data_IF_003530738810
#
_entry.id   IF_003530738810
#
_cell.length_a   1.000
_cell.length_b   1.000
_cell.length_c   1.000
_cell.angle_alpha   90.00
_cell.angle_beta   90.00
_cell.angle_gamma   90.00
#
_symmetry.space_group_name_H-M   'P 1'
#
loop_
_entity.id
_entity.type
_entity.pdbx_description
1 polymer ?
#
# COMPACT_ATOMS: atom_id res chain seq x y z
N UNK A 1 4.15 5.73 -15.34
CA UNK A 1 5.05 6.16 -16.93
C UNK A 1 6.04 6.88 -16.77
N UNK A 2 6.22 8.67 -15.99
CA UNK A 2 6.95 9.52 -15.98
C UNK A 2 8.11 8.87 -15.87
N UNK A 3 8.46 8.38 -14.29
CA UNK A 3 9.68 7.54 -14.77
C UNK A 3 10.89 6.65 -14.94
N UNK A 4 10.34 6.02 -16.16
CA UNK A 4 11.41 5.35 -16.87
C UNK A 4 11.67 6.58 -18.44
N UNK A 5 10.75 7.32 -18.75
CA UNK A 5 11.59 8.43 -19.42
C UNK A 5 11.90 9.58 -19.15
N UNK A 6 12.10 9.61 -17.75
CA UNK A 6 13.10 10.51 -17.07
C UNK A 6 14.88 9.91 -17.37
N UNK A 7 14.40 8.21 -16.86
CA UNK A 7 16.15 7.36 -17.08
C UNK A 7 16.30 7.29 -18.33
N UNK A 8 15.53 7.31 -19.16
CA UNK A 8 15.65 7.32 -20.81
C UNK A 8 16.42 8.31 -21.56
N UNK A 9 15.86 9.38 -21.17
CA UNK A 9 17.19 10.52 -21.21
C UNK A 9 18.70 10.76 -20.87
N UNK A 10 18.53 10.32 -19.73
CA UNK A 10 20.25 9.98 -19.40
C UNK A 10 21.15 8.80 -19.49
N UNK A 11 20.54 7.51 -20.39
CA UNK A 11 21.43 6.46 -20.75
C UNK A 11 20.77 6.22 -21.94
N UNK A 12 21.37 6.63 -22.76
CA UNK A 12 21.39 6.32 -24.88
C UNK A 12 21.51 4.71 -24.79
N UNK A 13 21.96 3.70 -24.04
CA UNK A 13 22.54 2.69 -24.46
C UNK A 13 22.11 1.11 -23.87
N UNK A 14 20.69 1.83 -23.22
CA UNK A 14 20.05 0.27 -22.28
C UNK A 14 18.61 -0.21 -23.29
N UNK A 15 18.94 -1.32 -24.24
CA UNK A 15 18.31 -2.12 -24.42
C UNK A 15 17.64 -2.86 -23.03
N UNK A 16 16.47 -2.57 -22.92
CA UNK A 16 15.41 -2.55 -21.36
C UNK A 16 14.34 -4.17 -22.31
N UNK A 17 14.66 -5.36 -22.02
CA UNK A 17 13.93 -6.10 -22.16
C UNK A 17 12.81 -5.96 -20.70
N UNK A 18 11.62 -6.11 -20.82
CA UNK A 18 10.35 -5.37 -19.84
C UNK A 18 10.00 -7.33 -20.00
N UNK A 19 10.13 -7.81 -18.71
CA UNK A 19 9.42 -9.53 -18.42
C UNK A 19 8.15 -9.13 -17.73
N UNK A 20 7.00 -9.85 -18.02
CA UNK A 20 5.51 -10.13 -17.42
C UNK A 20 6.01 -11.28 -16.27
N UNK A 21 5.81 -10.55 -14.85
CA UNK A 21 5.86 -11.66 -13.77
C UNK A 21 5.12 -11.60 -13.02
N UNK A 22 3.46 -12.23 -13.28
CA UNK A 22 2.42 -11.71 -12.42
C UNK A 22 2.36 -12.87 -11.28
N UNK A 23 3.44 -13.63 -10.98
CA UNK A 23 3.63 -14.80 -9.83
C UNK A 23 3.87 -13.42 -8.04
N UNK A 24 5.38 -12.83 -9.14
CA UNK A 24 6.22 -12.12 -8.54
C UNK A 24 5.27 -10.13 -8.03
N UNK A 25 4.30 -10.29 -8.91
CA UNK A 25 3.55 -8.67 -9.25
C UNK A 25 2.12 -8.86 -8.61
N UNK A 26 1.60 -9.77 -9.29
CA UNK A 26 -0.01 -9.95 -8.79
C UNK A 26 -0.02 -10.79 -7.92
N UNK A 27 0.73 -11.48 -6.87
CA UNK A 27 0.56 -12.54 -5.89
C UNK A 27 -0.69 -12.75 -5.04
N UNK A 28 -1.62 -11.58 -4.91
CA UNK A 28 -2.22 -11.18 -4.32
C UNK A 28 -4.08 -11.85 -5.00
N UNK A 29 -3.39 -12.13 -6.25
CA UNK A 29 -5.30 -12.32 -6.95
C UNK A 29 -4.30 -14.14 -7.05
N UNK A 30 -3.67 -14.99 -6.22
CA UNK A 30 -3.32 -16.18 -6.59
C UNK A 30 -3.45 -16.93 -5.11
N UNK A 31 -3.20 -15.99 -4.05
CA UNK A 31 -3.45 -15.87 -3.07
C UNK A 31 -4.84 -16.65 -2.40
N UNK A 32 -4.91 -18.05 -2.02
CA UNK A 32 -6.24 -18.31 -2.19
C UNK A 32 -7.24 -18.05 -0.60
N UNK A 33 -6.50 -17.82 0.48
CA UNK A 33 -6.84 -17.30 1.61
C UNK A 33 -7.19 -15.46 1.68
N UNK A 34 -6.29 -14.98 0.50
CA UNK A 34 -6.77 -13.64 0.61
C UNK A 34 -7.96 -13.31 0.02
N UNK A 35 -8.44 -14.49 -1.13
CA UNK A 35 -9.01 -14.20 -1.77
C UNK A 35 -10.43 -14.63 -1.47
N UNK A 36 -10.33 -15.17 -0.80
CA UNK A 36 -11.27 -16.25 0.09
C UNK A 36 -12.18 -15.16 1.34
N UNK A 37 -10.72 -15.14 1.83
CA UNK A 37 -10.89 -14.71 3.53
C UNK A 37 -11.48 -13.31 3.32
N UNK A 38 -10.65 -12.21 2.34
CA UNK A 38 -10.95 -10.93 2.34
C UNK A 38 -11.87 -10.35 1.18
N UNK A 39 -10.85 -11.00 -0.56
CA UNK A 39 -11.91 -10.15 -1.60
C UNK A 39 -13.01 -10.81 -2.15
N UNK A 40 -13.87 -11.18 -1.28
CA UNK A 40 -14.90 -12.23 -1.72
C UNK A 40 -15.63 -12.13 -0.51
N UNK A 41 -14.85 -11.96 0.91
CA UNK A 41 -15.84 -11.59 1.74
C UNK A 41 -16.42 -10.65 2.23
N UNK A 42 -17.94 -10.53 2.21
CA UNK A 42 -18.29 -9.34 2.59
C UNK A 42 -17.71 -8.54 4.08
N UNK A 43 -17.80 -9.15 4.79
CA UNK A 43 -17.16 -9.39 6.13
C UNK A 43 -16.00 -8.48 6.44
N UNK A 44 -15.05 -8.87 6.27
CA UNK A 44 -14.32 -8.58 5.93
C UNK A 44 -13.65 -6.75 5.79
N UNK A 45 -14.69 -6.32 5.15
CA UNK A 45 -15.18 -4.99 4.67
C UNK A 45 -16.30 -4.08 5.78
N UNK A 46 -17.09 -4.59 6.71
CA UNK A 46 -18.51 -4.58 7.38
C UNK A 46 -17.72 -2.77 7.82
N UNK A 47 -16.60 -2.11 8.33
CA UNK A 47 -15.87 -1.17 8.93
C UNK A 47 -16.40 -0.16 7.43
N UNK A 48 -15.89 -0.52 6.41
CA UNK A 48 -15.95 0.60 5.19
C UNK A 48 -17.80 0.59 5.07
N UNK A 49 -18.31 -0.72 4.80
CA UNK A 49 -19.95 -0.98 4.52
C UNK A 49 -20.72 0.15 5.85
N UNK A 50 -20.67 -0.09 7.09
CA UNK A 50 -20.99 0.79 8.37
C UNK A 50 -20.45 2.27 8.07
N UNK A 51 -19.41 2.59 7.51
CA UNK A 51 -18.89 4.18 7.87
C UNK A 51 -19.55 4.49 6.24
N UNK A 52 -20.24 4.06 5.53
CA UNK A 52 -20.62 4.64 4.16
C UNK A 52 -22.24 4.74 4.71
N UNK A 53 -23.02 4.12 5.52
CA UNK A 53 -23.93 4.63 6.19
C UNK A 53 -23.90 5.30 7.36
N UNK A 54 -22.96 5.72 7.58
CA UNK A 54 -22.63 6.90 9.23
C UNK A 54 -23.10 8.07 8.81
N UNK A 55 -22.97 8.76 9.99
CA UNK A 55 -23.57 9.86 9.83
C UNK A 55 -22.88 11.00 9.42
N UNK A 56 -21.57 10.71 9.21
CA UNK A 56 -20.68 11.52 8.54
C UNK A 56 -20.68 11.36 7.05
N UNK A 57 -20.81 10.28 6.55
CA UNK A 57 -20.85 10.79 4.86
C UNK A 57 -22.73 10.72 4.59
N UNK A 58 -23.81 10.52 5.46
CA UNK A 58 -24.84 11.27 5.22
C UNK A 58 -25.47 12.80 5.30
N UNK A 59 -24.24 13.70 6.40
CA UNK A 59 -24.02 14.89 6.47
C UNK A 59 -23.26 15.46 4.91
N UNK A 60 -22.30 14.49 4.42
CA UNK A 60 -21.91 14.81 2.91
C UNK A 60 -22.75 14.19 1.99
N UNK A 61 -23.53 13.60 1.56
CA UNK A 61 -24.50 13.41 0.98
C UNK A 61 -25.94 14.64 0.94
N UNK A 62 -26.01 14.97 2.29
CA UNK A 62 -27.37 16.32 2.29
C UNK A 62 -26.64 17.44 2.17
N UNK A 63 -25.29 17.49 1.84
CA UNK A 63 -24.45 18.90 1.16
C UNK A 63 -24.40 19.25 0.08
N UNK A 64 -24.24 17.49 -0.58
CA UNK A 64 -23.18 18.06 -1.65
C UNK A 64 -24.75 17.70 -3.26
N UNK A 65 -25.71 17.00 -2.59
CA UNK A 65 -26.91 17.55 -3.03
C UNK A 65 -27.82 18.58 -2.24
N UNK A 66 -27.76 19.72 -3.33
CA UNK A 66 -29.12 20.46 -2.49
C UNK A 66 -30.48 19.26 -2.78
N UNK A 67 -31.38 20.46 -1.93
CA UNK A 67 -32.37 19.77 -1.73
C UNK A 67 -33.45 19.83 -2.62
N UNK A 68 -33.22 20.55 -4.00
CA UNK A 68 -33.82 20.96 -5.15
C UNK A 68 -33.71 19.81 -5.61
N UNK A 69 -33.14 19.00 -5.60
CA UNK A 69 -33.19 17.67 -6.78
C UNK A 69 -33.86 16.55 -6.46
N UNK A 70 -34.70 15.93 -6.57
CA UNK A 70 -35.92 15.54 -5.92
C UNK A 70 -35.42 13.92 -6.33
N UNK A 71 -34.06 13.78 -6.97
CA UNK A 71 -33.62 12.24 -7.35
C UNK A 71 -33.23 11.64 -5.95
N UNK A 72 -33.84 10.29 -5.30
CA UNK A 72 -33.22 9.28 -4.21
C UNK A 72 -32.13 9.04 -4.80
N UNK A 73 -30.90 9.39 -4.68
CA UNK A 73 -29.59 8.95 -4.87
C UNK A 73 -28.80 8.06 -4.62
N UNK A 74 -28.16 6.96 -5.21
CA UNK A 74 -27.46 6.11 -4.21
C UNK A 74 -26.13 6.37 -3.54
N UNK A 75 -25.90 5.82 -2.44
CA UNK A 75 -25.05 6.38 -1.91
C UNK A 75 -23.57 6.27 -2.98
N UNK A 76 -23.21 5.28 -3.85
CA UNK A 76 -22.34 5.49 -4.96
C UNK A 76 -22.29 6.48 -5.59
N UNK A 77 -23.62 7.67 -5.79
CA UNK A 77 -23.64 9.00 -6.91
C UNK A 77 -22.83 9.97 -6.21
N UNK A 78 -22.13 9.76 -4.84
CA UNK A 78 -21.63 10.81 -4.15
C UNK A 78 -20.51 10.78 -3.92
N UNK A 79 -20.12 9.53 -4.19
CA UNK A 79 -18.82 8.69 -4.22
C UNK A 79 -18.36 9.21 -5.51
N UNK A 80 -19.42 8.48 -6.71
CA UNK A 80 -18.70 8.61 -8.41
C UNK A 80 -18.79 10.81 -8.11
N UNK A 81 -18.91 11.22 -8.05
CA UNK A 81 -18.62 12.47 -8.30
C UNK A 81 -17.27 12.63 -7.57
N UNK A 82 -16.96 12.49 -6.22
CA UNK A 82 -16.03 12.90 -5.78
C UNK A 82 -14.72 12.02 -6.17
N UNK A 83 -15.23 10.64 -7.35
CA UNK A 83 -14.04 10.31 -7.68
C UNK A 83 -13.71 10.78 -9.05
N UNK A 84 -14.27 11.14 -9.70
CA UNK A 84 -14.76 12.14 -11.07
C UNK A 84 -13.85 13.50 -10.87
N UNK A 85 -14.15 14.25 -10.00
CA UNK A 85 -13.08 15.14 -9.65
C UNK A 85 -11.60 14.87 -9.25
N UNK A 86 -11.59 13.91 -8.89
CA UNK A 86 -10.14 13.00 -8.08
C UNK A 86 -9.65 13.07 -9.69
N UNK A 87 -10.05 11.95 -10.64
CA UNK A 87 -9.12 11.79 -11.74
C UNK A 87 -9.15 12.97 -12.48
N UNK A 88 -10.43 13.53 -12.65
CA UNK A 88 -9.65 15.06 -13.91
C UNK A 88 -8.84 15.74 -13.36
N UNK A 89 -8.81 15.41 -12.25
CA UNK A 89 -7.68 16.82 -11.22
C UNK A 89 -6.62 16.42 -11.49
N UNK A 90 -6.11 14.86 -11.03
CA UNK A 90 -5.09 14.08 -11.08
C UNK A 90 -4.26 13.99 -12.32
N UNK A 91 -5.39 13.87 -13.12
CA UNK A 91 -4.37 13.04 -14.31
C UNK A 91 -4.89 14.16 -15.63
N UNK A 92 -5.81 15.00 -15.61
CA UNK A 92 -6.49 16.08 -16.36
C UNK A 92 -5.64 17.42 -16.07
N UNK A 93 -4.85 17.78 -14.95
CA UNK A 93 -4.88 18.55 -14.17
C UNK A 93 -6.28 20.03 -14.20
N UNK A 94 -7.41 19.50 -14.50
CA UNK A 94 -8.74 19.88 -14.51
C UNK A 94 -9.53 19.97 -12.86
N UNK A 95 -9.91 21.27 -12.92
CA UNK A 95 -10.52 21.61 -11.51
C UNK A 95 -11.95 21.46 -12.23
N UNK A 96 -12.58 20.40 -12.32
CA UNK A 96 -14.21 20.02 -12.88
C UNK A 96 -15.50 20.44 -11.87
N UNK A 97 -16.50 20.51 -12.50
CA UNK A 97 -17.62 21.01 -11.67
C UNK A 97 -17.93 20.13 -10.45
N UNK A 98 -17.60 18.90 -10.64
CA UNK A 98 -17.43 17.61 -10.25
C UNK A 98 -16.97 18.11 -8.86
N UNK A 99 -15.73 18.74 -8.68
CA UNK A 99 -15.04 19.39 -7.22
C UNK A 99 -15.59 20.59 -6.22
N UNK A 100 -16.81 20.98 -7.15
CA UNK A 100 -17.41 22.20 -6.50
C UNK A 100 -18.57 21.61 -5.56
N UNK A 101 -18.94 19.85 -5.82
CA UNK A 101 -19.99 19.89 -4.37
C UNK A 101 -19.30 19.36 -3.33
N UNK A 102 -17.99 19.30 -3.24
CA UNK A 102 -17.28 19.35 -1.68
C UNK A 102 -16.09 20.41 -0.98
N UNK A 103 -16.58 20.93 -0.12
CA UNK A 103 -15.38 21.26 0.76
C UNK A 103 -14.33 20.67 1.58
N UNK A 104 -13.57 21.07 2.17
CA UNK A 104 -12.29 20.30 2.38
C UNK A 104 -12.93 19.24 3.36
N UNK A 105 -13.85 19.46 4.16
CA UNK A 105 -14.34 18.68 4.99
C UNK A 105 -15.16 17.61 4.72
N UNK A 106 -15.72 17.91 3.93
CA UNK A 106 -16.65 16.28 2.88
C UNK A 106 -15.42 15.87 2.00
N UNK A 107 -14.31 16.75 1.76
CA UNK A 107 -12.92 15.85 1.41
C UNK A 107 -12.31 14.55 2.09
N UNK A 108 -12.51 14.97 3.19
CA UNK A 108 -11.77 14.48 4.57
C UNK A 108 -12.99 13.26 4.99
N UNK A 109 -13.76 13.51 4.63
CA UNK A 109 -15.19 12.29 5.09
C UNK A 109 -14.30 10.92 4.17
N UNK A 110 -14.41 11.57 2.95
CA UNK A 110 -14.45 10.85 1.50
C UNK A 110 -13.13 10.41 1.68
N UNK A 111 -11.75 10.59 2.04
CA UNK A 111 -10.31 10.50 2.11
C UNK A 111 -10.73 9.11 2.90
N UNK A 112 -11.32 9.45 4.17
CA UNK A 112 -11.14 8.38 5.32
C UNK A 112 -12.02 7.24 4.71
N UNK A 113 -13.33 6.91 4.42
CA UNK A 113 -13.56 6.08 3.36
C UNK A 113 -13.16 4.99 2.61
N UNK A 114 -11.79 5.77 1.50
CA UNK A 114 -11.32 5.74 1.17
C UNK A 114 -10.15 5.08 1.92
N UNK A 115 -9.38 5.43 2.89
CA UNK A 115 -8.50 4.60 3.48
C UNK A 115 -9.19 3.08 4.48
N UNK A 116 -10.24 3.38 5.09
CA UNK A 116 -11.31 2.60 5.58
C UNK A 116 -10.87 0.84 4.61
N UNK A 117 -11.34 1.34 3.20
CA UNK A 117 -11.63 0.44 2.12
C UNK A 117 -10.27 0.22 2.10
N UNK A 118 -9.28 0.56 1.74
CA UNK A 118 -7.32 0.35 1.83
C UNK A 118 -7.01 -0.32 2.73
N UNK A 119 -7.43 -0.12 3.92
CA UNK A 119 -6.75 -0.67 5.15
C UNK A 119 -7.46 -1.72 5.51
N UNK A 120 -8.76 -2.11 5.57
CA UNK A 120 -9.53 -3.38 5.78
C UNK A 120 -9.42 -4.36 4.42
N UNK A 121 -9.33 -3.46 3.36
CA UNK A 121 -9.23 -4.58 2.24
C UNK A 121 -7.58 -5.59 1.61
N UNK A 122 -6.56 -4.31 1.83
CA UNK A 122 -5.38 -4.42 0.85
C UNK A 122 -4.27 -4.47 1.91
N UNK A 123 -4.23 -3.80 3.44
CA UNK A 123 -2.98 -3.66 4.52
C UNK A 123 -3.22 -4.36 5.86
N UNK A 124 -3.09 -3.65 6.82
CA UNK A 124 -3.11 -4.32 8.45
C UNK A 124 -4.62 -4.13 8.57
N UNK A 125 -5.38 -4.42 8.08
CA UNK A 125 -7.05 -4.91 8.33
C UNK A 125 -7.04 -6.30 8.78
N UNK A 126 -6.42 -7.06 7.78
CA UNK A 126 -6.48 -8.69 7.97
C UNK A 126 -4.80 -9.32 7.68
N UNK A 127 -4.22 -9.61 8.55
CA UNK A 127 -2.78 -10.63 8.26
C UNK A 127 -2.43 -10.79 7.13
N UNK A 128 -3.51 -12.09 6.76
CA UNK A 128 -3.19 -12.66 5.46
C UNK A 128 -3.16 -11.57 4.39
N UNK A 129 -3.57 -9.88 4.37
CA UNK A 129 -3.41 -9.45 3.45
C UNK A 129 -1.92 -8.97 2.91
N UNK A 130 -1.18 -8.59 4.40
CA UNK A 130 0.43 -8.57 4.25
C UNK A 130 1.46 -9.96 3.83
N UNK A 131 0.68 -10.95 4.64
CA UNK A 131 1.15 -12.38 4.17
C UNK A 131 1.42 -12.78 2.68
N UNK A 132 -0.04 -12.32 1.85
CA UNK A 132 -0.03 -12.65 0.57
C UNK A 132 1.73 -11.55 -0.37
N UNK A 133 1.88 -11.21 0.27
CA UNK A 133 3.19 -10.63 -0.24
C UNK A 133 4.35 -11.31 0.15
N UNK A 134 4.54 -12.34 0.74
CA UNK A 134 5.96 -13.12 1.15
C UNK A 134 6.69 -12.99 -0.58
N UNK A 135 6.23 -13.58 -1.52
CA UNK A 135 7.23 -13.64 -2.82
C UNK A 135 7.71 -12.37 -3.04
N UNK A 136 7.34 -11.20 -3.02
CA UNK A 136 7.72 -10.19 -3.46
C UNK A 136 8.72 -9.53 -2.43
N UNK A 137 8.73 -9.79 -0.93
CA UNK A 137 9.13 -9.77 0.17
C UNK A 137 10.84 -10.43 0.02
N UNK A 138 10.19 -11.91 -0.35
CA UNK A 138 11.95 -12.72 -0.50
C UNK A 138 12.68 -12.34 -1.45
N UNK A 139 11.71 -12.03 -2.83
CA UNK A 139 12.07 -11.43 -4.30
C UNK A 139 13.54 -10.58 -3.70
N UNK A 140 12.95 -9.33 -2.90
CA UNK A 140 13.48 -8.21 -2.81
C UNK A 140 14.86 -7.90 -2.09
N UNK A 141 14.75 -8.75 -0.50
CA UNK A 141 15.75 -9.22 -0.12
C UNK A 141 16.77 -10.39 -0.51
N UNK A 142 16.08 -10.93 -1.71
CA UNK A 142 17.03 -11.97 -2.30
C UNK A 142 18.15 -11.33 -2.91
N UNK A 143 17.71 -10.06 -4.00
CA UNK A 143 18.21 -8.90 -4.54
C UNK A 143 19.65 -8.32 -4.10
N UNK A 144 18.77 -7.53 -2.83
CA UNK A 144 19.71 -7.05 -1.97
C UNK A 144 20.89 -7.60 -1.44
N UNK A 145 20.88 -9.18 -1.31
CA UNK A 145 22.00 -9.89 -0.59
C UNK A 145 22.90 -10.23 -2.05
N UNK A 146 22.44 -10.14 -3.54
CA UNK A 146 23.03 -10.37 -4.00
C UNK A 146 24.20 -8.99 -4.51
N UNK A 147 23.34 -8.32 -4.28
CA UNK A 147 23.61 -7.01 -4.71
C UNK A 147 25.29 -6.82 -3.26
N UNK A 148 24.77 -6.78 -2.26
CA UNK A 148 25.89 -6.84 -1.21
C UNK A 148 26.67 -7.32 -1.09
N UNK A 149 27.29 -8.78 -2.15
CA UNK A 149 28.21 -9.82 -2.27
C UNK A 149 29.55 -8.78 -2.73
N UNK A 150 30.92 -9.41 -2.59
CA UNK A 150 32.09 -9.13 -3.32
C UNK A 150 31.47 -9.03 -4.77
N UNK A 151 31.71 -7.88 -5.88
CA UNK A 151 31.39 -7.78 -7.35
C UNK A 151 32.63 -9.15 -7.77
N UNK A 152 32.62 -10.38 -7.73
CA UNK A 152 33.41 -11.24 -8.70
C UNK A 152 33.00 -10.98 -10.33
N UNK A 153 32.10 -10.69 -10.62
CA UNK A 153 31.76 -10.59 -11.99
C UNK A 153 31.65 -9.27 -12.77
N UNK A 154 31.55 -9.09 -13.79
CA UNK A 154 31.49 -7.88 -14.49
C UNK A 154 29.97 -7.37 -15.06
N UNK A 155 28.78 -8.22 -14.98
CA UNK A 155 27.69 -8.09 -14.73
C UNK A 155 26.64 -7.73 -13.38
N UNK A 156 26.43 -6.75 -12.68
CA UNK A 156 25.81 -5.94 -11.79
C UNK A 156 25.20 -5.39 -12.12
N UNK A 157 23.87 -5.83 -12.10
CA UNK A 157 22.66 -5.27 -12.51
C UNK A 157 22.79 -3.52 -11.55
N UNK A 158 23.26 -2.37 -11.67
CA UNK A 158 23.05 -1.36 -10.66
C UNK A 158 22.09 -1.53 -10.05
N UNK A 159 20.90 -1.93 -10.39
CA UNK A 159 19.31 -1.82 -10.03
C UNK A 159 18.50 -2.78 -10.63
N UNK A 160 16.97 -2.62 -10.01
CA UNK A 160 16.06 -3.94 -10.14
C UNK A 160 14.47 -2.77 -9.74
N UNK A 161 14.32 -2.87 -11.12
CA UNK A 161 12.53 -2.04 -11.22
C UNK A 161 11.40 -2.90 -11.32
N UNK A 162 10.85 -3.00 -10.44
CA UNK A 162 9.50 -3.88 -10.58
C UNK A 162 8.06 -2.75 -10.68
N UNK A 163 7.76 -2.77 -11.69
CA UNK A 163 5.96 -2.30 -11.80
C UNK A 163 5.07 -2.95 -11.82
N UNK A 164 4.00 -2.43 -10.70
CA UNK A 164 2.95 -3.16 -10.15
C UNK A 164 2.09 -2.39 -9.68
N UNK A 165 1.04 -2.18 -9.07
CA UNK A 165 -0.43 -1.51 -8.76
C UNK A 165 -0.16 -1.08 -6.99
N UNK A 166 -1.29 -0.42 -6.76
CA UNK A 166 -1.36 -0.01 -5.49
C UNK A 166 -1.85 -1.40 -4.66
N UNK A 167 -2.43 -2.42 -4.76
CA UNK A 167 -2.66 -3.77 -4.29
C UNK A 167 -1.55 -4.96 -4.82
N UNK A 168 -0.41 -4.09 -5.43
CA UNK A 168 1.00 -4.67 -4.92
C UNK A 168 2.13 -3.93 -3.62
N UNK A 169 1.65 -2.65 -3.71
CA UNK A 169 2.69 -1.81 -2.71
C UNK A 169 2.18 -2.08 -1.39
N UNK A 170 0.66 -2.14 -0.86
CA UNK A 170 -0.01 -2.02 0.14
C UNK A 170 0.28 -3.32 1.10
N UNK A 171 0.04 -4.17 0.30
CA UNK A 171 0.57 -5.54 0.58
C UNK A 171 1.74 -5.84 1.70
N UNK A 172 2.97 -5.16 0.29
CA UNK A 172 4.65 -5.21 1.26
C UNK A 172 4.72 -4.60 2.17
N UNK A 173 3.93 -3.02 2.09
CA UNK A 173 4.21 -2.32 3.36
C UNK A 173 3.71 -2.44 4.69
N UNK A 174 2.57 -3.02 4.08
CA UNK A 174 2.01 -3.79 5.40
C UNK A 174 2.50 -4.86 6.23
N UNK A 175 2.96 -5.93 5.65
CA UNK A 175 4.45 -7.08 5.91
C UNK A 175 5.85 -6.31 6.45
N UNK A 176 6.01 -5.45 6.18
CA UNK A 176 7.47 -4.20 6.37
C UNK A 176 6.75 -3.51 7.69
N UNK A 177 5.79 -3.94 8.12
CA UNK A 177 5.47 -2.96 9.42
C UNK A 177 4.64 -1.55 9.38
N UNK A 178 4.90 -0.85 8.22
CA UNK A 178 4.66 0.37 8.03
C UNK A 178 3.70 0.63 7.69
N UNK A 179 3.24 2.46 8.72
CA UNK A 179 2.00 2.57 8.54
C UNK A 179 0.76 2.43 9.41
N UNK A 180 1.21 1.40 10.19
CA UNK A 180 0.19 0.22 11.22
C UNK A 180 -0.06 1.67 12.19
N UNK A 181 -1.54 1.79 12.66
CA UNK A 181 -1.89 2.93 13.30
C UNK A 181 -2.14 1.88 14.86
N UNK A 182 -1.97 2.54 15.78
CA UNK A 182 -2.16 2.16 17.44
C UNK A 182 -3.48 1.68 17.45
N UNK A 183 -4.65 2.40 17.40
CA UNK A 183 -5.97 2.14 17.26
C UNK A 183 -6.20 2.22 15.92
N UNK A 184 -6.55 0.90 15.22
CA UNK A 184 -7.28 0.64 13.46
C UNK A 184 -8.20 1.57 13.49
N UNK A 185 -8.63 2.34 11.94
CA UNK A 185 -9.39 2.81 11.57
C UNK A 185 -10.56 1.77 11.65
N UNK A 186 -11.76 2.44 11.44
CA UNK A 186 -13.11 2.11 11.70
C UNK A 186 -14.30 3.08 11.51
N UNK A 187 -15.27 2.25 11.44
CA UNK A 187 -16.21 3.51 11.18
C UNK A 187 -16.90 4.01 12.47
N UNK A 188 -16.53 4.43 13.45
CA UNK A 188 -17.09 4.66 14.63
C UNK A 188 -16.05 5.75 15.10
N UNK A 189 -14.38 5.64 14.72
CA UNK A 189 -13.44 6.91 15.37
C UNK A 189 -13.16 7.61 14.32
N UNK A 190 -13.63 7.91 12.84
CA UNK A 190 -13.66 8.84 12.20
C UNK A 190 -12.85 10.26 13.17
N UNK A 191 -13.73 10.96 14.06
CA UNK A 191 -13.24 12.42 14.65
C UNK A 191 -12.00 11.94 15.81
N UNK A 192 -11.85 10.74 15.99
CA UNK A 192 -10.57 10.48 17.14
C UNK A 192 -9.37 9.92 16.39
N UNK A 193 -9.41 9.71 14.52
CA UNK A 193 -8.67 9.44 13.69
C UNK A 193 -7.67 10.48 12.90
N UNK A 194 -8.15 11.78 13.11
CA UNK A 194 -7.75 13.17 12.18
C UNK A 194 -6.16 12.99 12.26
N UNK A 195 -5.35 12.19 13.20
CA UNK A 195 -4.08 12.22 13.28
C UNK A 195 -3.31 10.93 12.89
N UNK A 196 -3.89 9.69 12.17
CA UNK A 196 -3.92 8.37 12.05
C UNK A 196 -2.75 8.67 11.00
N UNK A 197 -1.68 7.44 10.75
CA UNK A 197 -0.22 7.20 9.83
C UNK A 197 -1.04 6.43 8.72
N UNK A 198 -2.40 5.99 8.96
CA UNK A 198 -2.48 5.05 7.59
C UNK A 198 -3.52 5.95 6.48
N UNK A 199 -2.81 7.17 5.47
CA UNK A 199 -3.32 7.64 4.75
C UNK A 199 -3.06 7.01 2.92
N UNK A 200 -4.13 6.35 2.90
CA UNK A 200 -3.72 5.76 1.19
C UNK A 200 -3.43 6.53 -0.02
N UNK A 201 -4.09 7.57 0.31
CA UNK A 201 -3.42 9.06 -0.94
C UNK A 201 -2.23 9.76 -0.56
N UNK A 202 -1.35 9.22 0.63
CA UNK A 202 -0.56 9.45 0.89
C UNK A 202 0.46 8.90 0.65
N UNK A 203 -0.09 7.11 0.75
CA UNK A 203 1.30 6.04 0.91
C UNK A 203 1.51 5.51 -0.60
N UNK A 204 -0.04 5.29 -1.11
CA UNK A 204 0.02 4.97 -2.52
C UNK A 204 -0.65 6.21 -3.54
N UNK A 205 -0.31 7.06 -3.71
CA UNK A 205 -1.00 8.22 -4.94
C UNK A 205 -0.32 7.53 -6.47
N UNK A 206 -0.97 7.87 -7.05
CA UNK A 206 -0.14 7.82 -8.72
C UNK A 206 0.85 8.10 -8.78
N UNK A 207 1.52 6.76 -9.44
CA UNK A 207 3.20 6.71 -9.61
C UNK A 207 4.15 6.51 -8.43
N UNK A 208 3.28 6.21 -6.76
CA UNK A 208 3.53 6.02 -5.90
C UNK A 208 4.82 4.70 -6.17
N UNK A 209 6.17 5.02 -5.49
CA UNK A 209 7.01 4.60 -5.45
C UNK A 209 7.89 4.00 -3.77
N UNK A 210 8.69 2.37 -3.92
CA UNK A 210 8.81 2.34 -2.41
C UNK A 210 10.81 1.76 -3.25
N UNK A 211 11.30 2.52 -2.64
CA UNK A 211 12.93 2.06 -3.17
C UNK A 211 13.52 1.76 -2.06
N UNK A 212 14.27 0.51 -2.09
CA UNK A 212 15.41 0.21 -1.09
C UNK A 212 16.79 -0.34 -1.78
N UNK A 213 17.66 1.38 -0.89
CA UNK A 213 19.14 1.87 -1.47
C UNK A 213 19.91 1.27 -0.47
N UNK A 214 20.78 0.05 -1.18
CA UNK A 214 22.01 -0.29 -0.36
C UNK A 214 23.49 0.23 -0.78
N UNK A 215 23.76 0.69 0.41
CA UNK A 215 25.18 1.54 0.20
C UNK A 215 25.82 0.79 0.92
N UNK A 216 27.42 0.76 -0.49
CA UNK A 216 28.15 0.51 0.64
C UNK A 216 29.08 1.57 1.35
N UNK A 217 29.26 0.57 2.57
CA UNK A 217 29.99 1.60 4.13
C UNK A 217 31.34 0.64 4.87
N UNK A 218 32.43 1.79 5.13
CA UNK A 218 33.75 1.06 5.56
C UNK A 218 33.03 -0.49 7.12
N UNK A 219 31.85 0.16 7.74
CA UNK A 219 31.47 -0.82 8.62
C UNK A 219 30.42 -1.75 8.31
N UNK A 220 30.32 -2.03 6.77
CA UNK A 220 29.20 -2.84 6.46
C UNK A 220 28.29 -2.27 5.42
N UNK A 221 27.38 -3.16 5.06
CA UNK A 221 26.57 -2.42 4.35
C UNK A 221 25.35 -1.97 4.79
N UNK A 222 24.55 -0.59 3.84
CA UNK A 222 23.72 0.09 4.96
C UNK A 222 22.50 -0.08 3.98
N UNK A 223 21.39 -0.16 4.55
CA UNK A 223 20.01 0.22 3.97
C UNK A 223 18.87 1.04 4.55
N UNK A 224 19.02 1.64 3.45
CA UNK A 224 17.38 3.10 3.67
C UNK A 224 16.20 2.70 2.80
N UNK A 225 15.29 3.09 3.06
CA UNK A 225 14.05 2.65 2.72
C UNK A 225 13.55 4.07 2.52
N UNK A 226 12.98 4.27 1.22
CA UNK A 226 12.30 5.66 0.83
C UNK A 226 10.94 5.27 0.28
N UNK A 227 10.19 6.03 0.77
CA UNK A 227 8.84 5.75 0.09
C UNK A 227 8.39 7.04 -0.05
N UNK A 228 7.98 6.77 -1.77
CA UNK A 228 7.54 8.43 -2.26
C UNK A 228 8.81 9.41 -2.25
N UNK A 229 9.91 8.77 -2.51
CA UNK A 229 11.02 9.70 -2.18
C UNK A 229 11.48 10.13 -1.24
N UNK A 230 10.92 10.15 -0.20
CA UNK A 230 10.86 10.37 0.89
C UNK A 230 11.31 9.02 2.03
N UNK A 231 12.29 9.52 2.73
CA UNK A 231 13.32 8.64 3.90
C UNK A 231 12.39 7.87 4.49
N UNK A 232 12.01 6.85 5.09
CA UNK A 232 10.93 6.11 5.70
C UNK A 232 11.91 4.81 6.78
N UNK A 233 11.79 4.72 8.08
CA UNK A 233 12.94 4.27 9.19
C UNK A 233 12.15 3.02 9.38
N UNK A 234 12.57 2.16 8.91
CA UNK A 234 12.36 0.66 9.20
C UNK A 234 11.74 0.67 11.01
N UNK A 235 10.60 0.18 11.09
CA UNK A 235 10.12 -0.78 12.17
C UNK A 235 11.16 -1.36 13.07
N UNK A 236 11.40 -0.85 14.57
CA UNK A 236 12.28 -1.38 15.79
C UNK A 236 13.61 -0.99 15.26
N UNK A 237 13.91 0.35 14.42
CA UNK A 237 15.36 0.45 14.10
C UNK A 237 15.24 2.06 13.74
N UNK A 238 14.17 2.97 14.37
CA UNK A 238 13.94 3.89 14.42
C UNK A 238 15.17 5.39 14.46
N UNK A 239 16.32 4.98 15.08
CA UNK A 239 17.61 5.65 15.33
C UNK A 239 18.21 6.37 14.13
N UNK A 240 18.43 5.69 12.92
CA UNK A 240 18.76 6.33 11.70
C UNK A 240 18.19 5.44 11.03
N UNK A 241 18.20 6.54 10.02
CA UNK A 241 17.36 6.57 8.55
C UNK A 241 18.12 5.45 7.69
N UNK A 242 19.55 4.93 7.62
CA UNK A 242 20.43 3.50 7.18
C UNK A 242 20.53 2.72 8.12
N UNK A 243 20.30 2.03 8.61
CA UNK A 243 20.44 1.05 9.53
C UNK A 243 21.57 -0.09 8.56
N UNK A 244 22.49 -0.65 9.14
CA UNK A 244 23.02 -1.94 8.93
C UNK A 244 22.12 -2.64 8.30
N UNK A 245 22.63 -3.16 7.24
CA UNK A 245 21.49 -4.24 6.11
C UNK A 245 21.84 -5.73 7.21
N UNK A 246 22.37 -6.10 8.09
CA UNK A 246 22.54 -6.60 8.84
C UNK A 246 21.49 -6.68 9.68
N UNK A 247 21.37 -6.21 10.42
CA UNK A 247 20.34 -5.45 11.42
C UNK A 247 19.13 -5.43 11.00
N UNK A 248 18.50 -5.02 9.76
CA UNK A 248 17.14 -5.18 9.26
C UNK A 248 17.37 -6.27 9.02
N UNK A 249 17.90 -7.48 8.31
CA UNK A 249 17.93 -8.57 8.27
C UNK A 249 17.64 -9.33 9.61
N UNK A 250 17.71 -8.90 10.36
CA UNK A 250 17.42 -9.46 11.95
C UNK A 250 15.99 -9.23 12.01
N UNK A 251 15.82 -8.07 12.02
CA UNK A 251 14.67 -7.77 12.46
C UNK A 251 13.54 -8.28 11.68
N UNK A 252 13.78 -8.88 10.32
CA UNK A 252 12.73 -9.34 9.49
C UNK A 252 13.15 -11.01 9.28
N UNK A 253 14.04 -11.37 10.41
CA UNK A 253 14.27 -13.17 10.51
C UNK A 253 13.23 -13.43 10.45
N UNK A 254 12.21 -13.55 11.37
CA UNK A 254 10.99 -14.20 11.17
C UNK A 254 10.08 -14.57 10.16
N UNK A 255 10.46 -13.72 9.28
CA UNK A 255 9.73 -13.39 7.48
C UNK A 255 10.69 -14.39 6.86
N UNK A 256 11.87 -13.59 6.64
CA UNK A 256 13.26 -14.27 5.91
C UNK A 256 13.00 -15.57 6.11
N UNK A 257 13.76 -16.47 7.01
CA UNK A 257 13.13 -17.43 7.43
C UNK A 257 11.53 -18.54 6.99
N UNK A 258 10.42 -17.55 7.40
CA UNK A 258 9.05 -18.28 8.19
C UNK A 258 8.05 -17.66 6.94
N UNK A 259 8.17 -16.89 6.44
CA UNK A 259 6.80 -16.31 5.65
C UNK A 259 6.65 -17.58 3.80
N UNK A 260 6.49 -18.31 4.32
CA UNK A 260 5.84 -19.27 2.98
C UNK A 260 4.31 -19.14 2.05
N UNK A 261 4.74 -18.73 1.03
CA UNK A 261 3.53 -17.64 0.03
C UNK A 261 2.59 -19.45 0.43
N UNK A 262 2.77 -20.83 -0.41
CA UNK A 262 1.80 -21.36 -0.45
C UNK A 262 1.41 -21.79 0.51
N UNK A 263 1.96 -22.14 2.07
CA UNK A 263 1.80 -22.65 3.10
C UNK A 263 0.29 -21.04 4.09
N UNK A 264 0.95 -20.39 3.67
CA UNK A 264 -0.08 -18.95 4.29
C UNK A 264 -1.19 -18.73 3.50
N UNK A 265 -0.81 -19.45 2.00
CA UNK A 265 -2.00 -18.55 0.83
C UNK A 265 -3.03 -20.29 0.94
N UNK A 266 -2.98 -21.18 1.10
CA UNK A 266 -3.76 -22.58 1.05
C UNK A 266 -4.91 -22.56 2.24
N UNK A 267 -4.98 -21.24 3.03
CA UNK A 267 -6.08 -21.47 4.39
C UNK A 267 -5.84 -22.71 4.72
N UNK A 268 -5.29 -22.33 5.94
CA UNK A 268 -5.66 -23.15 7.22
C UNK A 268 -7.32 -23.53 7.65
N UNK A 269 -7.41 -24.83 8.05
CA UNK A 269 -8.99 -25.01 8.21
C UNK A 269 -9.72 -24.39 9.55
N UNK A 270 -10.40 -23.47 9.60
CA UNK A 270 -10.86 -22.13 10.61
C UNK A 270 -10.80 -23.30 11.51
N UNK A 271 -9.77 -23.05 12.81
CA UNK A 271 -9.72 -23.82 14.16
C UNK A 271 -9.40 -22.81 14.95
N UNK A 272 -10.47 -22.12 16.24
CA UNK A 272 -10.60 -21.60 17.43
C UNK A 272 -9.18 -20.64 17.87
N UNK A 273 -8.45 -19.43 17.38
CA UNK A 273 -8.16 -18.66 18.51
C UNK A 273 -6.46 -19.02 18.93
N UNK A 274 -5.63 -18.08 19.60
CA UNK A 274 -5.96 -16.86 19.91
C UNK A 274 -4.97 -15.89 19.36
N UNK A 275 -5.58 -14.22 19.71
CA UNK A 275 -4.83 -13.26 18.96
C UNK A 275 -3.06 -13.13 19.14
N UNK A 276 -2.25 -13.46 18.20
CA UNK A 276 -0.82 -12.99 18.00
C UNK A 276 -0.45 -11.71 17.69
N UNK A 277 -0.53 -10.54 18.46
CA UNK A 277 -0.28 -9.14 18.15
C UNK A 277 1.13 -9.59 17.44
N UNK A 278 1.25 -8.95 16.33
CA UNK A 278 2.60 -8.41 15.90
C UNK A 278 3.28 -6.90 16.06
#
# INVERSE_FOLDING_TARGET
MLSLWGLLGLCLDLLYLHQVDDQLMRFFERCRGYVEGVEKNRTALLEVEKFKHGKEMEAVRRRALNEDCPCVRPVDLVEAAFFLCSYELSIKSLHSPWCFLFDEDDAKVLEYKSDLKQYWKRSHGHVISGLSSCPLFHHVFRTLDKAGRPRRSVTSHPASILVGHAETLLPLLSLLGLYKDQTPPTADNYRTQHGRSFRSGLIVPYAANLLFVLYDCQRGPRLQLLINESPVRFPGLETEDAPLYRDVRATYRHLLDGCDFERECEGRPVGRGPNTEL
#
